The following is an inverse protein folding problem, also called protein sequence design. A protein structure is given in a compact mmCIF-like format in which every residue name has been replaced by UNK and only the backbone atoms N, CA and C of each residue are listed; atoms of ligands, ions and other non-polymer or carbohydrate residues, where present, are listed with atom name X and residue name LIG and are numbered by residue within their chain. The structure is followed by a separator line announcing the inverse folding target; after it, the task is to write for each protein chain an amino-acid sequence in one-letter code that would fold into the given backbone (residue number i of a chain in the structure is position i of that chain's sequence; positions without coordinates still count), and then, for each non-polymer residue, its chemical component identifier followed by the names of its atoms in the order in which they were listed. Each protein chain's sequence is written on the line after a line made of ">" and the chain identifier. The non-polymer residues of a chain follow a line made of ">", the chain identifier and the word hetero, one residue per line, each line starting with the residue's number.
data_IF_830473267668
#
_entry.id   IF_830473267668
#
_cell.length_a   1.000
_cell.length_b   1.000
_cell.length_c   1.000
_cell.angle_alpha   90.00
_cell.angle_beta   90.00
_cell.angle_gamma   90.00
#
_symmetry.space_group_name_H-M   'P 1'
#
loop_
_entity.id
_entity.type
_entity.pdbx_description
1 polymer ?
#
# COMPACT_ATOMS: atom_id res chain seq x y z
N UNK A 1 6.47 2.87 -8.66
CA UNK A 1 4.91 2.48 -9.10
C UNK A 1 4.99 1.22 -8.71
N UNK A 2 5.23 0.37 -9.69
CA UNK A 2 5.16 -1.30 -8.99
C UNK A 2 5.03 -1.92 -7.95
N UNK A 3 6.24 -1.92 -7.29
CA UNK A 3 6.19 -2.02 -5.21
C UNK A 3 4.82 -1.62 -4.58
N UNK A 4 4.15 -0.17 -5.07
CA UNK A 4 3.76 1.06 -4.26
C UNK A 4 2.84 0.16 -4.89
N UNK A 5 2.03 -0.85 -5.72
CA UNK A 5 0.65 -0.93 -5.79
C UNK A 5 0.93 -2.09 -5.01
N UNK A 6 1.95 -3.16 -4.68
CA UNK A 6 1.82 -4.10 -4.43
C UNK A 6 1.57 -3.69 -2.63
N UNK A 7 2.01 -2.98 -2.02
CA UNK A 7 2.02 -2.69 -0.93
C UNK A 7 0.85 -2.85 0.32
N UNK A 8 -0.08 -2.73 -0.46
CA UNK A 8 -1.45 -3.13 0.73
C UNK A 8 -1.04 -4.91 1.55
N UNK A 9 -0.44 -5.66 1.48
CA UNK A 9 -0.47 -7.18 2.37
C UNK A 9 0.04 -6.56 3.30
N UNK A 10 0.71 -5.28 3.68
CA UNK A 10 1.15 -5.24 5.14
C UNK A 10 0.04 -4.79 5.58
N UNK A 11 -0.86 -4.17 5.61
CA UNK A 11 -1.89 -4.01 6.40
C UNK A 11 -2.37 -5.07 7.18
N UNK A 12 -2.67 -6.42 6.36
CA UNK A 12 -3.10 -7.57 6.98
C UNK A 12 -2.32 -8.12 7.77
N UNK A 13 -0.91 -7.78 7.64
CA UNK A 13 0.20 -8.37 8.93
C UNK A 13 -0.01 -7.75 9.93
N UNK A 14 -0.09 -6.19 10.11
CA UNK A 14 -0.44 -5.15 10.95
C UNK A 14 -1.05 -5.32 11.77
N UNK A 15 -2.75 -5.49 11.26
CA UNK A 15 -3.61 -5.96 11.85
C UNK A 15 -3.27 -7.37 12.66
N UNK A 16 -2.75 -7.91 12.59
CA UNK A 16 -2.72 -9.71 12.87
C UNK A 16 -3.19 -9.93 13.98
N UNK A 17 -2.96 -9.31 15.08
CA UNK A 17 -3.78 -8.80 16.64
C UNK A 17 -5.24 -9.47 16.51
N UNK A 18 -5.72 -8.96 15.39
CA UNK A 18 -7.09 -9.13 15.33
C UNK A 18 -7.78 -9.72 14.89
N UNK A 19 -7.38 -10.68 13.95
CA UNK A 19 -7.30 -11.49 12.69
C UNK A 19 -7.56 -13.18 14.14
N UNK A 20 -9.08 -13.20 13.50
CA UNK A 20 -9.22 -15.18 14.19
C UNK A 20 -8.74 -15.99 13.44
N UNK A 21 -7.52 -17.16 13.98
CA UNK A 21 -6.71 -17.79 13.72
C UNK A 21 -5.92 -17.09 13.04
N UNK A 22 -4.86 -16.31 13.24
CA UNK A 22 -3.70 -15.48 12.40
C UNK A 22 -2.99 -16.24 11.62
N UNK A 23 -2.71 -16.77 11.74
CA UNK A 23 -1.53 -18.23 11.88
C UNK A 23 -1.79 -18.65 10.03
N UNK A 24 -3.06 -18.96 9.79
CA UNK A 24 -3.28 -19.50 8.70
C UNK A 24 -4.07 -18.31 7.92
N UNK A 25 -4.74 -17.49 8.43
CA UNK A 25 -5.97 -16.45 7.80
C UNK A 25 -4.67 -15.29 7.18
N UNK A 26 -3.78 -14.80 7.95
CA UNK A 26 -2.61 -13.88 7.31
C UNK A 26 -1.85 -14.22 6.27
N UNK A 27 -1.57 -15.69 6.13
CA UNK A 27 -0.69 -16.53 5.36
C UNK A 27 -1.62 -16.67 4.14
N UNK A 28 -3.12 -17.24 3.97
CA UNK A 28 -4.02 -17.48 3.52
C UNK A 28 -4.72 -16.06 2.51
N UNK A 29 -5.07 -14.85 3.65
CA UNK A 29 -5.02 -13.48 3.22
C UNK A 29 -3.98 -12.78 2.72
N UNK A 30 -2.81 -12.78 2.24
CA UNK A 30 -1.76 -12.68 1.56
C UNK A 30 -1.74 -12.97 0.39
N UNK A 31 -1.62 -14.23 0.31
CA UNK A 31 -1.72 -14.91 -0.98
C UNK A 31 -2.88 -14.64 -1.60
N UNK A 32 -3.89 -14.64 -0.99
CA UNK A 32 -5.34 -14.27 -2.26
C UNK A 32 -5.27 -12.77 -2.57
N UNK A 33 -4.80 -11.87 -1.48
CA UNK A 33 -4.69 -10.76 -2.31
C UNK A 33 -3.47 -10.31 -3.18
N UNK A 34 -2.52 -11.12 -3.19
CA UNK A 34 -1.18 -10.82 -4.35
C UNK A 34 -1.78 -11.72 -5.46
N UNK A 35 -2.32 -12.74 -5.68
CA UNK A 35 -3.02 -13.33 -6.80
C UNK A 35 -3.63 -12.52 -6.96
N UNK A 36 -4.89 -12.29 -6.41
CA UNK A 36 -6.18 -11.27 -6.93
C UNK A 36 -5.49 -10.02 -7.99
N UNK A 37 -4.76 -9.25 -7.14
CA UNK A 37 -4.09 -8.25 -7.66
C UNK A 37 -3.37 -8.62 -8.73
N UNK A 38 -2.29 -9.50 -8.62
CA UNK A 38 -1.77 -9.52 -10.31
C UNK A 38 -2.15 -10.12 -11.08
N UNK A 39 -3.32 -10.86 -10.94
CA UNK A 39 -4.58 -11.41 -12.14
C UNK A 39 -5.09 -9.95 -12.79
N UNK A 40 -5.63 -8.90 -11.77
CA UNK A 40 -6.21 -7.93 -12.19
C UNK A 40 -5.51 -6.73 -12.91
N UNK A 41 -4.00 -7.00 -12.38
CA UNK A 41 -3.43 -5.81 -13.41
C UNK A 41 -2.57 -6.36 -14.41
N UNK A 42 -2.98 -7.93 -14.54
CA UNK A 42 -2.61 -8.20 -16.10
C UNK A 42 -3.40 -8.23 -16.79
N UNK A 43 -4.65 -8.18 -16.58
CA UNK A 43 -6.03 -8.13 -17.47
C UNK A 43 -5.92 -6.88 -17.67
N UNK A 44 -5.99 -5.70 -16.52
CA UNK A 44 -5.99 -4.30 -17.16
C UNK A 44 -5.20 -4.16 -18.01
N UNK A 45 -3.50 -4.26 -17.88
CA UNK A 45 -2.50 -3.73 -18.79
C UNK A 45 -3.12 -4.49 -20.04
N UNK A 46 -3.22 -5.77 -20.27
CA UNK A 46 -3.53 -6.46 -21.66
C UNK A 46 -5.34 -5.79 -22.00
N UNK A 47 -5.94 -5.33 -21.48
CA UNK A 47 -6.87 -4.59 -21.79
C UNK A 47 -6.22 -3.32 -22.52
N UNK A 48 -5.42 -2.39 -21.46
CA UNK A 48 -5.12 -1.09 -22.75
C UNK A 48 -4.36 -1.47 -23.79
N UNK A 49 -3.49 -2.28 -23.24
CA UNK A 49 -2.74 -2.38 -25.06
C UNK A 49 -3.81 -3.30 -25.97
N UNK A 50 -4.81 -3.78 -26.08
CA UNK A 50 -5.38 -4.45 -27.01
C UNK A 50 -6.79 -2.86 -27.05
N UNK A 51 -6.82 -2.37 -26.48
CA UNK A 51 -7.61 -1.57 -26.80
C UNK A 51 -7.45 -0.85 -27.22
N UNK A 52 -5.88 -0.10 -27.37
CA UNK A 52 -5.21 0.98 -27.85
C UNK A 52 -5.22 1.18 -29.67
N UNK A 53 -5.85 2.39 -30.02
CA UNK A 53 -5.94 2.68 -31.77
C UNK A 53 -4.51 2.83 -32.20
N UNK A 54 -4.80 1.34 -33.15
CA UNK A 54 -3.10 1.14 -34.45
C UNK A 54 -2.46 2.87 -34.68
N UNK A 55 -3.53 3.63 -35.08
CA UNK A 55 -3.10 4.86 -35.38
C UNK A 55 -2.57 5.86 -34.77
N UNK A 56 -2.70 5.64 -33.35
CA UNK A 56 -1.41 6.27 -32.59
C UNK A 56 -0.79 5.96 -32.54
N UNK A 57 -0.36 4.79 -32.68
CA UNK A 57 1.08 3.76 -32.15
C UNK A 57 1.83 3.83 -33.11
N UNK A 58 1.37 3.78 -34.88
CA UNK A 58 1.82 4.34 -35.62
C UNK A 58 2.37 5.55 -36.02
N UNK A 59 2.06 6.43 -35.44
CA UNK A 59 2.27 7.81 -35.79
C UNK A 59 3.30 8.51 -34.65
N UNK A 60 3.27 8.40 -33.59
CA UNK A 60 4.01 8.91 -32.66
C UNK A 60 4.70 7.87 -31.46
N UNK A 61 4.65 6.20 -32.25
CA UNK A 61 5.30 5.43 -31.56
C UNK A 61 4.69 5.78 -29.75
N UNK A 62 5.15 5.01 -28.80
CA UNK A 62 4.99 4.62 -27.41
C UNK A 62 5.24 5.73 -26.97
N UNK A 63 6.03 6.54 -27.14
CA UNK A 63 6.52 8.05 -26.85
C UNK A 63 5.71 9.12 -26.61
N UNK A 64 4.85 8.91 -27.91
CA UNK A 64 3.30 9.83 -27.66
C UNK A 64 2.53 9.95 -27.01
N UNK A 65 2.57 8.65 -25.62
CA UNK A 65 1.47 8.66 -25.17
C UNK A 65 1.27 9.07 -24.38
N UNK A 66 1.24 10.53 -24.04
CA UNK A 66 1.35 11.23 -22.26
C UNK A 66 -0.34 11.43 -21.57
N UNK A 67 -0.38 10.17 -21.53
CA UNK A 67 -1.73 10.08 -20.38
C UNK A 67 -1.85 10.47 -18.97
N UNK A 68 -2.54 11.15 -18.46
CA UNK A 68 -2.54 11.65 -16.84
C UNK A 68 -3.32 10.35 -16.31
N UNK A 69 -4.93 10.16 -17.29
CA UNK A 69 -5.66 9.03 -16.31
C UNK A 69 -5.51 7.84 -17.61
N UNK A 70 -4.30 6.93 -17.74
CA UNK A 70 -4.81 6.11 -18.79
C UNK A 70 -5.93 5.65 -18.86
N UNK A 71 -6.52 4.83 -18.18
CA UNK A 71 -8.10 4.26 -18.17
C UNK A 71 -9.21 5.00 -18.86
N UNK A 72 -8.90 6.49 -18.25
CA UNK A 72 -10.19 7.13 -18.20
C UNK A 72 -10.07 8.08 -19.61
N UNK A 73 -8.75 8.63 -20.13
CA UNK A 73 -8.71 9.16 -21.16
C UNK A 73 -8.65 7.67 -22.37
N UNK A 74 -8.43 7.05 -22.36
CA UNK A 74 -8.49 5.64 -23.46
C UNK A 74 -10.43 5.62 -23.61
N UNK A 75 -10.92 5.77 -22.16
CA UNK A 75 -12.56 5.22 -22.25
C UNK A 75 -13.14 6.61 -22.82
N UNK A 76 -12.37 7.36 -22.51
CA UNK A 76 -13.43 8.56 -23.54
C UNK A 76 -12.54 8.84 -24.75
N UNK A 77 -11.62 8.50 -25.29
CA UNK A 77 -11.04 8.22 -26.60
C UNK A 77 -11.67 6.65 -27.81
N UNK A 78 -12.08 6.35 -26.74
CA UNK A 78 -13.10 4.94 -27.33
C UNK A 78 -14.63 5.78 -26.95
N UNK A 79 -14.91 6.88 -26.81
CA UNK A 79 -16.36 6.98 -26.71
C UNK A 79 -17.20 6.47 -25.30
N UNK A 80 -16.51 5.50 -24.58
CA UNK A 80 -17.30 5.25 -23.65
C UNK A 80 -17.37 5.86 -22.52
N UNK A 81 -18.02 6.81 -22.47
CA UNK A 81 -18.51 7.94 -21.76
C UNK A 81 -18.52 7.47 -20.29
N UNK A 82 -19.71 6.58 -19.87
CA UNK A 82 -20.18 5.93 -18.66
C UNK A 82 -18.61 5.35 -18.23
N UNK A 83 -17.94 4.74 -18.52
CA UNK A 83 -16.89 4.11 -18.27
C UNK A 83 -15.95 5.24 -17.57
N UNK A 84 -15.54 6.03 -18.60
CA UNK A 84 -14.72 7.19 -17.79
C UNK A 84 -15.25 7.59 -16.72
N UNK A 85 -16.39 8.23 -16.50
CA UNK A 85 -17.17 8.68 -15.31
C UNK A 85 -16.81 7.79 -14.14
N UNK A 86 -17.40 6.74 -13.95
CA UNK A 86 -16.50 5.52 -13.34
C UNK A 86 -15.37 5.18 -12.67
N UNK A 87 -15.04 5.72 -13.63
CA UNK A 87 -13.11 5.69 -13.49
C UNK A 87 -12.95 6.94 -12.42
N UNK A 88 -13.16 8.17 -12.93
CA UNK A 88 -12.90 9.12 -12.59
C UNK A 88 -13.73 9.45 -10.56
N UNK A 89 -14.72 8.44 -10.63
CA UNK A 89 -15.33 8.19 -9.26
C UNK A 89 -14.89 7.63 -8.53
N UNK A 90 -14.49 6.34 -9.03
CA UNK A 90 -13.41 5.02 -8.07
C UNK A 90 -11.78 5.80 -8.04
N UNK A 91 -11.08 7.15 -8.95
CA UNK A 91 -10.16 7.57 -8.57
C UNK A 91 -10.30 8.25 -7.14
N UNK A 92 -11.27 8.70 -7.08
CA UNK A 92 -11.50 9.32 -5.65
C UNK A 92 -11.96 8.55 -4.91
N UNK A 93 -13.03 7.85 -4.60
CA UNK A 93 -13.26 7.01 -4.02
C UNK A 93 -12.45 5.83 -3.01
N UNK A 94 -10.95 5.07 -4.44
CA UNK A 94 -10.15 4.54 -3.95
C UNK A 94 -8.94 4.74 -2.88
N UNK A 95 -8.36 5.69 -3.57
CA UNK A 95 -7.25 6.61 -2.17
C UNK A 95 -8.32 6.91 -1.01
N UNK A 96 -9.13 6.54 -0.93
CA UNK A 96 -9.86 7.35 0.65
C UNK A 96 -10.03 5.45 1.13
N UNK A 97 -10.29 4.88 0.71
CA UNK A 97 -10.71 3.56 1.58
C UNK A 97 -9.27 3.23 2.06
N UNK A 98 -8.23 3.04 0.79
CA UNK A 98 -6.85 3.55 1.79
C UNK A 98 -6.55 3.87 2.72
N UNK A 99 -6.59 5.00 2.63
CA UNK A 99 -6.08 6.19 3.34
C UNK A 99 -6.89 5.77 4.84
N UNK A 100 -8.09 5.61 4.90
CA UNK A 100 -8.83 5.02 6.10
C UNK A 100 -7.79 3.65 6.65
N UNK A 101 -7.55 2.50 5.91
CA UNK A 101 -7.03 1.66 6.22
C UNK A 101 -5.04 2.09 6.54
N UNK A 102 -4.75 2.72 6.16
CA UNK A 102 -3.44 3.15 6.43
C UNK A 102 -3.42 4.10 7.76
N UNK A 103 -4.34 4.79 8.26
CA UNK A 103 -4.66 5.51 9.11
C UNK A 103 -4.68 4.25 10.43
N UNK A 104 -5.35 3.36 10.40
CA UNK A 104 -5.82 2.22 11.36
C UNK A 104 -4.57 1.65 11.47
N UNK A 105 -3.63 1.34 10.30
CA UNK A 105 -2.19 0.94 10.89
C UNK A 105 -1.12 1.66 11.17
N UNK A 106 -0.96 3.10 10.99
CA UNK A 106 -0.62 3.48 11.63
C UNK A 106 -0.55 3.93 13.25
N UNK A 107 -1.53 4.06 13.86
CA UNK A 107 -2.42 4.08 14.99
C UNK A 107 -1.37 2.79 15.85
N UNK A 108 -1.68 1.47 15.40
CA UNK A 108 -1.11 1.08 15.74
C UNK A 108 0.43 0.48 16.00
N UNK A 109 1.10 0.96 15.09
CA UNK A 109 2.75 0.79 14.34
C UNK A 109 2.74 2.06 15.61
N UNK A 110 2.05 2.76 15.95
CA UNK A 110 3.01 4.09 17.00
C UNK A 110 2.49 4.02 18.52
N UNK A 111 1.20 3.20 18.49
CA UNK A 111 1.44 2.46 19.68
C UNK A 111 2.22 1.33 20.55
N UNK A 112 3.02 0.48 18.88
CA UNK A 112 3.98 -0.46 19.56
C UNK A 112 5.36 0.21 19.29
N UNK A 113 5.83 0.97 19.05
CA UNK A 113 7.27 2.40 19.32
C UNK A 113 6.72 2.96 20.83
N UNK A 114 5.45 3.09 20.86
CA UNK A 114 5.43 4.06 22.52
C UNK A 114 6.02 2.55 23.55
N UNK A 115 5.10 1.71 23.40
CA UNK A 115 5.56 0.12 24.34
C UNK A 115 7.02 -0.06 24.38
N UNK A 116 7.99 0.01 23.30
CA UNK A 116 9.32 0.00 23.00
C UNK A 116 9.97 1.47 23.20
N UNK A 117 9.65 2.14 24.08
CA UNK A 117 10.34 2.83 24.05
C UNK A 117 10.48 4.61 23.65
N UNK A 118 10.30 4.30 22.04
CA UNK A 118 10.83 4.63 21.16
C UNK A 118 10.26 5.79 20.42
N UNK A 119 9.06 6.45 21.07
CA UNK A 119 8.65 7.66 21.21
C UNK A 119 8.08 8.52 21.81
N UNK A 120 7.65 9.30 22.50
CA UNK A 120 7.26 10.66 23.80
C UNK A 120 6.27 9.87 24.11
N UNK A 121 5.50 9.68 25.38
CA UNK A 121 4.40 8.89 25.50
C UNK A 121 3.23 9.81 25.32
N UNK A 122 3.35 11.58 24.82
CA UNK A 122 1.73 11.75 24.71
C UNK A 122 1.52 11.47 22.86
N UNK A 123 2.80 10.92 22.35
CA UNK A 123 2.58 10.13 20.77
C UNK A 123 1.45 9.19 20.79
N UNK A 124 2.26 8.72 21.80
CA UNK A 124 1.14 6.54 22.18
C UNK A 124 -0.14 7.01 22.70
N UNK A 125 -0.33 7.85 23.55
CA UNK A 125 -1.37 8.55 24.21
C UNK A 125 -2.62 7.85 23.78
N UNK A 126 -3.35 6.77 24.06
CA UNK A 126 -4.44 6.45 23.83
C UNK A 126 -5.82 6.92 24.17
N UNK A 127 -6.83 7.41 23.30
CA UNK A 127 -7.71 7.82 23.70
C UNK A 127 -8.60 6.73 24.62
N UNK A 128 -9.36 6.97 25.96
CA UNK A 128 -10.03 5.54 26.45
C UNK A 128 -11.58 5.59 25.76
N UNK A 129 -11.98 6.69 25.16
CA UNK A 129 -13.03 6.00 24.58
C UNK A 129 -13.39 4.98 23.53
N UNK A 130 -12.42 5.39 22.83
CA UNK A 130 -12.51 4.76 21.35
C UNK A 130 -11.42 3.70 20.95
N UNK A 131 -10.37 3.83 21.77
CA UNK A 131 -8.91 2.79 21.83
C UNK A 131 -8.15 3.23 20.37
N UNK A 132 -8.41 4.84 20.06
CA UNK A 132 -7.75 5.18 19.00
C UNK A 132 -6.46 6.16 19.23
N UNK A 133 -5.23 6.41 18.99
CA UNK A 133 -4.55 7.44 19.32
C UNK A 133 -4.53 8.86 18.76
N UNK A 134 -5.47 9.11 19.07
CA UNK A 134 -5.95 10.65 18.39
C UNK A 134 -4.92 11.65 17.81
N UNK A 135 -3.83 11.63 18.69
CA UNK A 135 -2.43 12.56 18.39
C UNK A 135 -1.02 11.94 17.68
N UNK A 136 -1.51 10.83 17.54
CA UNK A 136 -0.83 10.27 16.47
C UNK A 136 -1.49 10.40 15.28
N UNK A 137 -2.70 10.42 14.82
CA UNK A 137 -3.43 10.51 13.71
C UNK A 137 -3.17 12.04 13.23
N UNK A 138 -3.12 12.98 14.32
CA UNK A 138 -3.11 14.55 13.69
C UNK A 138 -2.31 14.71 13.34
N UNK A 139 -0.77 14.24 13.97
CA UNK A 139 0.62 14.13 13.96
C UNK A 139 0.72 13.54 12.31
N UNK A 140 0.80 12.60 12.07
CA UNK A 140 0.80 12.13 10.85
C UNK A 140 -0.36 12.32 9.76
N UNK A 141 -1.44 13.81 10.05
CA UNK A 141 -2.01 14.33 9.15
C UNK A 141 -0.89 15.24 8.72
N UNK A 142 -0.49 15.95 9.56
CA UNK A 142 -0.26 17.25 9.66
C UNK A 142 1.48 16.95 8.96
N UNK A 143 2.02 15.55 9.28
CA UNK A 143 3.37 15.44 8.40
C UNK A 143 3.08 15.33 7.19
N UNK A 144 1.57 14.80 6.73
CA UNK A 144 1.18 14.11 5.72
C UNK A 144 1.03 15.74 4.40
N UNK A 145 0.34 16.45 4.88
CA UNK A 145 -0.01 17.95 4.56
C UNK A 145 1.35 18.49 3.90
N UNK A 146 2.63 18.49 4.98
CA UNK A 146 3.90 19.29 4.58
C UNK A 146 4.13 18.48 3.83
N UNK A 147 4.43 16.87 3.60
CA UNK A 147 4.87 16.00 2.62
C UNK A 147 4.16 16.58 1.19
N UNK A 148 3.05 16.69 1.17
CA UNK A 148 2.19 16.89 -0.09
C UNK A 148 2.39 17.96 -0.66
N UNK A 149 2.58 19.13 0.36
CA UNK A 149 3.08 20.60 -0.39
C UNK A 149 4.68 20.92 -0.49
N UNK A 150 5.44 19.81 -0.63
CA UNK A 150 7.03 19.98 -0.51
C UNK A 150 7.52 18.77 -1.73
N UNK A 151 6.04 17.54 -2.09
CA UNK A 151 6.27 17.40 -3.08
C UNK A 151 5.13 17.41 -4.32
N UNK A 152 5.58 18.40 -5.10
CA UNK A 152 4.19 18.36 -6.30
C UNK A 152 4.32 17.23 -7.11
N UNK A 153 4.99 16.62 -7.44
CA UNK A 153 5.07 15.45 -8.24
C UNK A 153 4.95 13.96 -7.60
N UNK A 154 4.02 13.90 -8.59
CA UNK A 154 3.22 12.60 -8.04
C UNK A 154 4.71 11.20 -8.02
N UNK A 155 4.84 11.31 -9.01
CA UNK A 155 5.68 10.35 -9.68
C UNK A 155 6.92 9.85 -8.83
N UNK A 156 7.46 11.38 -8.29
CA UNK A 156 8.72 11.71 -7.25
C UNK A 156 8.61 11.01 -6.00
N UNK A 157 6.99 11.34 -5.61
CA UNK A 157 6.59 11.23 -4.39
C UNK A 157 6.54 8.95 -4.63
N UNK A 158 5.79 8.73 -4.89
CA UNK A 158 5.97 7.28 -5.17
C UNK A 158 7.05 6.51 -5.82
N UNK A 159 7.94 7.24 -6.36
CA UNK A 159 9.42 6.79 -5.95
C UNK A 159 10.23 6.49 -4.64
N UNK A 160 10.33 7.69 -3.86
CA UNK A 160 10.72 7.67 -2.92
C UNK A 160 9.87 6.72 -1.49
N UNK A 161 8.58 6.91 -1.87
CA UNK A 161 8.06 5.64 -1.05
C UNK A 161 8.38 4.17 -1.29
N UNK A 162 8.29 3.78 -2.51
CA UNK A 162 8.45 2.54 -2.94
C UNK A 162 10.03 2.57 -2.37
N UNK A 163 11.50 3.07 -2.74
CA UNK A 163 12.47 2.95 -2.34
C UNK A 163 12.57 2.84 -0.63
N UNK A 164 11.64 4.02 0.31
CA UNK A 164 11.42 3.89 1.56
C UNK A 164 11.19 2.47 2.09
N UNK A 165 9.98 2.18 1.54
CA UNK A 165 9.30 0.47 1.65
C UNK A 165 10.36 -0.34 1.85
N UNK A 166 10.90 -0.44 0.53
CA UNK A 166 12.01 -1.60 0.15
C UNK A 166 13.17 -1.67 0.95
N UNK A 167 13.55 -0.51 1.24
CA UNK A 167 14.84 -0.13 2.39
C UNK A 167 14.32 -1.27 3.85
N UNK A 168 13.09 -0.63 3.85
CA UNK A 168 12.28 -1.42 5.27
C UNK A 168 11.78 -2.65 5.38
N UNK A 169 11.38 -3.46 3.92
CA UNK A 169 11.86 -4.68 3.83
C UNK A 169 12.94 -5.44 4.09
N UNK A 170 14.10 -5.32 3.52
CA UNK A 170 15.54 -5.66 3.90
C UNK A 170 15.52 -6.19 5.42
N UNK A 171 14.70 -4.88 6.07
CA UNK A 171 14.79 -5.28 7.86
C UNK A 171 14.28 -6.65 8.02
N UNK A 172 13.34 -6.92 7.55
CA UNK A 172 12.52 -7.86 7.63
C UNK A 172 13.43 -10.03 7.99
N UNK A 173 13.66 -10.30 6.58
CA UNK A 173 14.38 -10.88 6.41
C UNK A 173 15.94 -11.06 7.53
N UNK A 174 16.74 -9.72 7.78
CA UNK A 174 17.72 -9.47 8.71
C UNK A 174 17.45 -10.12 9.96
N UNK A 175 16.36 -9.67 10.52
CA UNK A 175 15.80 -9.80 11.70
C UNK A 175 15.49 -11.25 11.99
N UNK A 176 14.73 -12.03 11.29
CA UNK A 176 14.30 -13.33 11.12
C UNK A 176 15.36 -13.96 11.47
N UNK A 177 16.94 -13.84 10.44
CA UNK A 177 17.56 -14.78 10.24
C UNK A 177 18.63 -14.78 11.70
N UNK A 178 18.68 -13.37 12.42
CA UNK A 178 19.20 -13.03 13.62
C UNK A 178 18.62 -13.45 14.83
N UNK A 179 17.13 -13.57 14.57
CA UNK A 179 16.60 -14.27 16.07
C UNK A 179 16.65 -15.76 15.75
N UNK A 180 16.59 -16.23 14.62
CA UNK A 180 16.88 -17.66 14.88
C UNK A 180 17.97 -18.11 15.28
N UNK A 181 19.38 -17.48 15.21
CA UNK A 181 20.05 -17.55 15.66
C UNK A 181 21.01 -16.79 17.08
N UNK A 182 19.96 -15.98 18.04
CA UNK A 182 19.83 -15.73 19.25
C UNK A 182 18.92 -16.55 20.52
N UNK A 183 17.66 -16.29 19.13
CA UNK A 183 16.53 -17.10 20.24
C UNK A 183 15.56 -18.20 20.00
N UNK A 184 16.13 -19.37 19.62
CA UNK A 184 15.94 -20.84 19.38
C UNK A 184 14.79 -21.31 19.50
N UNK A 185 14.79 -20.93 20.72
CA UNK A 185 13.88 -21.70 21.67
C UNK A 185 12.25 -21.12 21.98
N UNK A 186 12.41 -19.66 21.06
CA UNK A 186 11.28 -19.07 20.83
C UNK A 186 9.50 -19.80 20.51
N UNK A 187 8.69 -20.04 20.64
CA UNK A 187 7.58 -20.40 20.39
C UNK A 187 6.73 -19.59 18.61
N UNK A 188 7.35 -20.26 17.79
CA UNK A 188 6.72 -19.70 16.29
C UNK A 188 5.50 -19.99 15.86
N UNK A 189 4.24 -18.96 15.50
CA UNK A 189 3.14 -19.81 15.27
C UNK A 189 3.26 -19.99 13.88
N UNK A 190 4.24 -19.18 13.05
CA UNK A 190 4.23 -20.17 11.54
C UNK A 190 5.88 -19.82 11.53
N UNK A 191 6.05 -21.13 10.86
CA UNK A 191 7.32 -21.77 10.85
C UNK A 191 7.49 -22.40 9.15
N UNK A 192 8.15 -20.81 8.28
CA UNK A 192 8.57 -20.47 7.13
C UNK A 192 9.54 -22.02 6.99
N UNK A 193 9.26 -23.04 5.76
CA UNK A 193 10.60 -23.82 5.60
C UNK A 193 11.57 -23.10 4.38
N UNK A 194 11.78 -21.98 5.04
CA UNK A 194 12.60 -21.53 4.34
C UNK A 194 14.30 -21.09 5.11
N UNK A 195 15.03 -22.26 4.74
CA UNK A 195 16.47 -22.74 5.35
C UNK A 195 16.79 -22.75 6.63
#
# INVERSE_FOLDING_TARGET
>A
GIIFSFNAFQTIINMGSEIKNPEKNIARGIAISLTLSAILYIVLQSTFITSMPSSMIHEHGWNGINFNSPFADMAILLGINWLAILLYVEAVVSPFGTGVSFVAVTGRVLRAMEKNGHIPKFLGKMNEQYNIPRVAIAFNAIISMIMVTLFRDWGTLAAVISTATLVAYLTGPTTVISLRKMAPKMTRPFKANIL
#
